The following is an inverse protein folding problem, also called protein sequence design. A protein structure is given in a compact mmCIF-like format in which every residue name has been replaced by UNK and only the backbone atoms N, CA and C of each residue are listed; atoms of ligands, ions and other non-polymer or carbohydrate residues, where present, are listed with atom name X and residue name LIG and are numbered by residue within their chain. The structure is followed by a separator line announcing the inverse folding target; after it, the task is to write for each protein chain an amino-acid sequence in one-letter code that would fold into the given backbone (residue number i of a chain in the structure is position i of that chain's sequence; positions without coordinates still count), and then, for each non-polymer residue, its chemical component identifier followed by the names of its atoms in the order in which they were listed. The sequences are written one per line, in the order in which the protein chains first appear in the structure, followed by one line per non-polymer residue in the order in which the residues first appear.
data_IF_530298372061
#
_entry.id   IF_530298372061
#
_cell.length_a   1.000
_cell.length_b   1.000
_cell.length_c   1.000
_cell.angle_alpha   90.00
_cell.angle_beta   90.00
_cell.angle_gamma   90.00
#
_symmetry.space_group_name_H-M   'P 1'
#
loop_
_entity.id
_entity.type
_entity.pdbx_description
1 polymer ?
#
# COMPACT_ATOMS: atom_id res chain seq x y z
N UNK A 1 -4.81 31.22 -92.66
CA UNK A 1 -4.39 30.02 -92.60
C UNK A 1 -5.46 28.88 -93.17
N UNK A 2 -4.90 28.22 -94.26
CA UNK A 2 -5.48 27.41 -95.02
C UNK A 2 -7.17 27.07 -93.87
N UNK A 3 -8.33 26.81 -94.98
CA UNK A 3 -8.55 25.23 -95.57
C UNK A 3 -9.57 24.04 -95.45
N UNK A 4 -10.67 24.25 -95.52
CA UNK A 4 -11.12 22.68 -95.95
C UNK A 4 -10.70 21.42 -95.26
N UNK A 5 -11.22 20.48 -94.90
CA UNK A 5 -13.06 20.50 -95.41
C UNK A 5 -13.40 18.71 -94.95
N UNK A 6 -14.24 18.04 -95.97
CA UNK A 6 -14.71 16.22 -95.75
C UNK A 6 -15.26 15.97 -94.36
N UNK A 7 -16.04 15.12 -93.69
CA UNK A 7 -16.98 13.69 -94.54
C UNK A 7 -16.43 12.49 -94.71
N UNK A 8 -17.61 11.59 -94.27
CA UNK A 8 -17.25 9.99 -94.49
C UNK A 8 -16.83 9.25 -93.52
N UNK A 9 -17.68 8.99 -92.80
CA UNK A 9 -18.09 7.18 -92.52
C UNK A 9 -17.36 6.53 -93.72
N UNK A 10 -17.18 5.19 -92.78
CA UNK A 10 -17.29 3.25 -92.75
C UNK A 10 -17.13 2.76 -91.24
N UNK A 11 -17.97 2.09 -91.35
CA UNK A 11 -18.60 0.57 -91.72
C UNK A 11 -17.21 -0.23 -91.19
N UNK A 12 -16.99 -1.12 -90.13
CA UNK A 12 -17.64 -2.37 -89.86
C UNK A 12 -17.63 -3.45 -88.72
N UNK A 13 -17.77 -4.10 -88.06
CA UNK A 13 -18.99 -5.30 -88.94
C UNK A 13 -19.16 -6.02 -87.62
N UNK A 14 -20.17 -7.04 -87.94
CA UNK A 14 -20.69 -8.34 -86.90
C UNK A 14 -19.99 -8.86 -85.71
N UNK A 15 -20.68 -9.29 -84.42
CA UNK A 15 -20.19 -10.26 -84.01
C UNK A 15 -20.96 -10.47 -82.82
N UNK A 16 -21.86 -11.49 -82.77
CA UNK A 16 -23.30 -12.14 -81.60
C UNK A 16 -22.73 -13.31 -80.82
N UNK A 17 -22.98 -13.21 -79.34
CA UNK A 17 -22.84 -14.21 -78.61
C UNK A 17 -23.90 -13.69 -77.53
N UNK A 18 -24.99 -14.61 -77.28
CA UNK A 18 -26.19 -14.20 -76.29
C UNK A 18 -25.55 -15.44 -75.20
N UNK A 19 -25.29 -14.90 -74.30
CA UNK A 19 -24.42 -15.83 -72.70
C UNK A 19 -25.46 -15.95 -71.44
N UNK A 20 -26.18 -16.81 -71.22
CA UNK A 20 -27.19 -16.82 -70.16
C UNK A 20 -26.45 -16.05 -69.13
N UNK A 21 -27.19 -15.14 -67.82
CA UNK A 21 -27.03 -15.08 -66.95
C UNK A 21 -27.57 -16.14 -66.29
N UNK A 22 -26.53 -16.67 -65.50
CA UNK A 22 -26.97 -17.81 -63.86
C UNK A 22 -27.42 -16.88 -63.21
N UNK A 23 -28.61 -16.99 -62.99
CA UNK A 23 -29.14 -16.21 -61.50
C UNK A 23 -28.05 -17.16 -60.59
N UNK A 24 -27.19 -16.32 -59.54
CA UNK A 24 -26.87 -16.80 -58.06
C UNK A 24 -28.19 -16.49 -57.39
N UNK A 25 -28.52 -17.59 -56.93
CA UNK A 25 -29.83 -17.15 -55.55
C UNK A 25 -28.64 -16.16 -54.46
N UNK A 26 -29.32 -15.40 -53.89
CA UNK A 26 -27.91 -15.09 -52.48
C UNK A 26 -28.58 -16.14 -51.79
N UNK A 27 -27.21 -16.50 -51.31
CA UNK A 27 -27.27 -17.81 -50.12
C UNK A 27 -27.33 -16.59 -49.04
N UNK A 28 -28.31 -16.44 -48.17
CA UNK A 28 -28.28 -15.95 -47.14
C UNK A 28 -27.71 -16.79 -45.90
N UNK A 29 -26.07 -16.63 -45.60
CA UNK A 29 -25.42 -17.28 -44.47
C UNK A 29 -26.55 -16.54 -43.44
N UNK A 30 -26.79 -16.86 -42.57
CA UNK A 30 -27.15 -16.51 -41.20
C UNK A 30 -25.78 -16.65 -40.26
N UNK A 31 -25.39 -15.53 -40.34
CA UNK A 31 -24.35 -15.20 -39.18
C UNK A 31 -24.97 -15.44 -38.01
N UNK A 32 -24.30 -16.85 -37.24
CA UNK A 32 -24.80 -17.20 -36.03
C UNK A 32 -23.71 -16.51 -34.92
N UNK A 33 -24.59 -15.40 -34.74
CA UNK A 33 -23.52 -15.26 -33.19
C UNK A 33 -22.78 -16.14 -32.32
N UNK A 34 -21.65 -16.31 -32.03
CA UNK A 34 -21.15 -16.86 -30.56
C UNK A 34 -21.69 -16.28 -29.40
N UNK A 35 -22.45 -17.78 -28.83
CA UNK A 35 -23.05 -17.08 -27.71
C UNK A 35 -22.37 -16.98 -26.16
N UNK A 36 -22.43 -16.14 -25.45
CA UNK A 36 -21.67 -16.44 -24.20
C UNK A 36 -21.69 -17.88 -23.56
N UNK A 37 -20.78 -18.59 -23.32
CA UNK A 37 -20.69 -19.67 -22.37
C UNK A 37 -20.91 -19.14 -21.41
N UNK A 38 -22.15 -20.29 -20.37
CA UNK A 38 -22.42 -20.31 -19.53
C UNK A 38 -21.25 -20.98 -18.38
N UNK A 39 -20.90 -20.44 -17.45
CA UNK A 39 -20.20 -21.26 -16.73
C UNK A 39 -20.93 -21.69 -15.00
N UNK A 40 -19.97 -22.21 -14.09
CA UNK A 40 -21.01 -22.14 -12.46
C UNK A 40 -20.62 -20.99 -12.12
N UNK A 41 -21.49 -20.78 -10.97
CA UNK A 41 -21.58 -19.71 -10.11
C UNK A 41 -20.68 -19.71 -9.26
N UNK A 42 -19.32 -20.33 -8.99
CA UNK A 42 -18.57 -20.66 -7.74
C UNK A 42 -17.03 -19.69 -8.26
N UNK A 43 -16.08 -19.51 -7.34
CA UNK A 43 -15.25 -18.69 -7.31
C UNK A 43 -14.09 -19.34 -6.46
N UNK A 44 -13.00 -19.90 -7.67
CA UNK A 44 -12.00 -20.65 -7.26
C UNK A 44 -10.90 -19.36 -6.29
N UNK A 45 -10.75 -17.78 -6.86
CA UNK A 45 -9.63 -17.04 -5.95
C UNK A 45 -10.28 -15.77 -6.48
N UNK A 46 -9.81 -14.67 -5.68
CA UNK A 46 -10.01 -13.24 -5.23
C UNK A 46 -8.99 -12.45 -6.01
N UNK A 47 -7.98 -13.36 -6.15
CA UNK A 47 -6.56 -12.85 -6.81
C UNK A 47 -5.95 -11.79 -8.26
N UNK A 48 -7.57 -12.90 -9.36
CA UNK A 48 -7.52 -12.56 -10.60
C UNK A 48 -8.63 -10.94 -10.84
N UNK A 49 -9.38 -10.73 -9.93
CA UNK A 49 -10.12 -9.43 -10.53
C UNK A 49 -9.73 -8.25 -11.12
N UNK A 50 -10.41 -7.98 -11.97
CA UNK A 50 -10.28 -6.73 -12.39
C UNK A 50 -11.12 -5.62 -11.88
N UNK A 51 -10.71 -4.38 -11.92
CA UNK A 51 -10.92 -3.21 -11.51
C UNK A 51 -11.46 -2.33 -12.66
N UNK A 52 -12.92 -1.01 -13.14
CA UNK A 52 -12.90 -0.65 -14.39
C UNK A 52 -11.82 0.22 -14.15
N UNK A 53 -11.21 0.79 -15.18
CA UNK A 53 -10.65 2.16 -15.03
C UNK A 53 -11.17 3.67 -15.30
N UNK A 54 -12.71 3.36 -15.90
CA UNK A 54 -13.85 4.71 -16.06
C UNK A 54 -14.46 3.99 -15.58
N UNK A 55 -15.51 5.08 -15.39
CA UNK A 55 -17.04 4.61 -15.14
C UNK A 55 -18.24 4.68 -16.59
N UNK A 56 -17.30 4.45 -17.53
CA UNK A 56 -17.90 4.55 -18.71
C UNK A 56 -18.58 2.58 -18.73
N UNK A 57 -19.58 2.50 -19.33
CA UNK A 57 -20.11 1.40 -19.72
C UNK A 57 -19.42 0.94 -21.34
N UNK A 58 -18.82 -0.21 -20.66
CA UNK A 58 -17.99 -1.69 -21.98
C UNK A 58 -18.61 -2.50 -22.32
N UNK A 59 -17.93 -2.96 -23.14
CA UNK A 59 -18.58 -3.95 -24.10
C UNK A 59 -17.45 -5.60 -23.62
N UNK A 60 -18.17 -6.49 -23.13
CA UNK A 60 -17.92 -7.63 -22.94
C UNK A 60 -18.40 -8.61 -24.46
N UNK A 61 -16.95 -9.42 -25.06
CA UNK A 61 -18.03 -10.17 -25.98
C UNK A 61 -17.59 -11.53 -25.49
N UNK A 62 -18.61 -12.58 -26.36
CA UNK A 62 -18.57 -14.16 -26.47
C UNK A 62 -17.60 -14.65 -26.57
N UNK A 63 -16.33 -14.07 -27.61
CA UNK A 63 -15.42 -14.64 -28.40
C UNK A 63 -14.51 -13.37 -28.64
N UNK A 64 -13.28 -13.76 -28.87
CA UNK A 64 -12.21 -12.54 -29.37
C UNK A 64 -12.37 -12.09 -30.93
N UNK A 65 -13.34 -13.03 -31.95
CA UNK A 65 -13.81 -12.45 -33.26
C UNK A 65 -14.99 -11.25 -32.54
N UNK A 66 -14.27 -9.89 -32.68
CA UNK A 66 -16.12 -8.60 -32.20
C UNK A 66 -17.08 -8.42 -33.28
N UNK A 67 -16.43 -9.46 -34.74
CA UNK A 67 -17.57 -9.25 -35.56
C UNK A 67 -18.80 -10.27 -35.44
N UNK A 68 -18.84 -11.40 -35.37
CA UNK A 68 -19.38 -12.90 -34.87
C UNK A 68 -19.70 -13.15 -33.55
N UNK A 69 -19.65 -12.11 -32.54
CA UNK A 69 -19.88 -12.26 -31.36
C UNK A 69 -21.25 -11.19 -30.65
N UNK A 70 -21.90 -12.58 -29.87
CA UNK A 70 -22.82 -11.93 -29.03
C UNK A 70 -22.07 -10.52 -28.02
N UNK A 71 -22.37 -9.65 -27.91
CA UNK A 71 -22.12 -8.84 -26.88
C UNK A 71 -23.07 -8.53 -25.75
N UNK A 72 -22.07 -8.25 -24.62
CA UNK A 72 -22.72 -7.74 -23.04
C UNK A 72 -22.45 -5.95 -23.11
N UNK A 73 -23.28 -5.60 -22.69
CA UNK A 73 -22.76 -3.78 -22.06
C UNK A 73 -22.94 -4.57 -20.66
N UNK A 74 -21.90 -3.76 -20.06
CA UNK A 74 -21.10 -4.09 -17.87
C UNK A 74 -20.63 -2.95 -18.09
N UNK A 75 -21.03 -2.57 -16.83
CA UNK A 75 -20.48 -1.03 -16.35
C UNK A 75 -20.41 -1.08 -14.71
N UNK A 76 -19.25 -0.16 -14.28
CA UNK A 76 -18.94 -0.32 -12.89
C UNK A 76 -20.01 -0.22 -11.78
N UNK A 77 -20.35 -1.78 -10.96
CA UNK A 77 -21.23 -1.27 -10.46
C UNK A 77 -20.87 -2.63 -9.33
N UNK A 78 -21.50 -2.37 -7.85
CA UNK A 78 -20.76 -3.60 -6.80
C UNK A 78 -21.53 -4.95 -7.29
N UNK A 79 -22.59 -4.74 -7.58
CA UNK A 79 -23.04 -6.32 -8.11
C UNK A 79 -22.89 -6.95 -9.35
N UNK A 80 -21.20 -6.52 -10.27
CA UNK A 80 -20.73 -6.75 -11.14
C UNK A 80 -19.15 -7.20 -10.86
N UNK A 81 -18.77 -8.52 -11.11
CA UNK A 81 -17.07 -8.47 -10.95
C UNK A 81 -16.75 -9.19 -12.23
N UNK A 82 -15.41 -8.97 -12.40
CA UNK A 82 -14.80 -9.60 -13.54
C UNK A 82 -13.39 -10.62 -12.95
N UNK A 83 -13.11 -11.86 -13.49
CA UNK A 83 -12.27 -12.52 -12.76
C UNK A 83 -11.67 -12.72 -14.43
N UNK A 84 -10.04 -12.59 -14.19
CA UNK A 84 -9.08 -12.96 -15.34
C UNK A 84 -8.99 -14.44 -15.64
N UNK A 85 -9.77 -15.15 -16.56
CA UNK A 85 -8.72 -16.82 -16.82
C UNK A 85 -7.59 -16.61 -17.79
N UNK A 86 -7.98 -15.96 -18.53
CA UNK A 86 -6.26 -15.89 -19.32
C UNK A 86 -5.92 -14.55 -20.25
N UNK A 87 -4.54 -14.09 -20.56
CA UNK A 87 -4.68 -12.95 -20.93
C UNK A 87 -3.75 -13.29 -22.67
N UNK A 88 -4.43 -12.46 -23.63
CA UNK A 88 -4.33 -12.64 -24.87
C UNK A 88 -4.19 -11.31 -25.15
N UNK A 89 -2.55 -10.51 -25.97
CA UNK A 89 -2.55 -9.31 -26.92
C UNK A 89 -3.68 -7.80 -26.45
N UNK A 90 -4.91 -7.92 -27.14
CA UNK A 90 -5.54 -6.67 -26.17
C UNK A 90 -6.74 -7.05 -25.76
N UNK A 91 -6.79 -8.29 -25.08
CA UNK A 91 -7.96 -8.96 -24.40
C UNK A 91 -7.30 -9.59 -23.14
N UNK A 92 -8.21 -9.53 -22.17
CA UNK A 92 -8.44 -10.24 -21.11
C UNK A 92 -9.73 -11.41 -21.11
N UNK A 93 -9.27 -12.74 -20.98
CA UNK A 93 -10.30 -13.78 -21.18
C UNK A 93 -11.09 -13.63 -19.64
N UNK A 94 -12.22 -13.90 -19.18
CA UNK A 94 -12.18 -13.23 -18.01
C UNK A 94 -13.88 -14.23 -17.74
N UNK A 95 -14.05 -14.68 -16.11
CA UNK A 95 -15.33 -14.63 -15.83
C UNK A 95 -16.10 -13.96 -15.12
N UNK A 96 -17.47 -13.09 -15.90
CA UNK A 96 -18.03 -12.47 -15.19
C UNK A 96 -19.35 -13.02 -14.58
N UNK A 97 -19.31 -12.41 -13.36
CA UNK A 97 -20.36 -12.80 -12.39
C UNK A 97 -21.52 -11.14 -12.02
N UNK A 98 -22.42 -11.58 -12.29
CA UNK A 98 -23.82 -10.49 -11.85
C UNK A 98 -24.45 -10.97 -11.15
N UNK A 99 -24.15 -10.81 -9.66
CA UNK A 99 -24.90 -11.05 -8.42
C UNK A 99 -26.33 -10.14 -8.08
N UNK A 100 -27.03 -10.64 -7.00
CA UNK A 100 -28.59 -9.92 -7.16
C UNK A 100 -29.39 -11.15 -7.00
N UNK A 101 -31.23 -11.01 -7.25
CA UNK A 101 -31.86 -11.49 -7.22
C UNK A 101 -31.25 -12.84 -8.23
N UNK A 102 -31.17 -12.81 -9.33
CA UNK A 102 -31.20 -13.61 -10.62
C UNK A 102 -29.31 -13.76 -11.15
N UNK A 103 -28.87 -14.25 -10.01
CA UNK A 103 -27.35 -14.50 -10.42
C UNK A 103 -26.97 -15.16 -11.62
N UNK A 104 -26.48 -14.79 -12.34
CA UNK A 104 -25.44 -15.13 -13.86
C UNK A 104 -24.07 -15.22 -13.83
N UNK A 105 -23.53 -16.44 -14.21
CA UNK A 105 -22.20 -16.07 -14.59
C UNK A 105 -21.82 -16.60 -15.95
N UNK A 106 -20.90 -15.96 -16.90
CA UNK A 106 -20.15 -16.09 -18.42
C UNK A 106 -18.65 -16.26 -18.11
N UNK A 107 -18.24 -16.75 -19.08
CA UNK A 107 -17.30 -16.38 -19.23
C UNK A 107 -17.34 -16.05 -21.21
N UNK A 108 -16.01 -14.68 -21.22
CA UNK A 108 -15.84 -13.99 -22.28
C UNK A 108 -14.55 -13.50 -22.63
N UNK A 109 -14.58 -12.28 -23.10
CA UNK A 109 -13.89 -11.40 -23.61
C UNK A 109 -13.51 -9.71 -23.01
N UNK A 110 -12.72 -9.22 -22.64
CA UNK A 110 -12.76 -7.60 -22.23
C UNK A 110 -11.86 -6.85 -22.81
N UNK A 111 -11.66 -5.61 -23.58
CA UNK A 111 -10.17 -5.40 -23.89
C UNK A 111 -9.78 -4.71 -22.88
N UNK A 112 -8.49 -4.79 -23.01
CA UNK A 112 -7.27 -4.65 -21.58
C UNK A 112 -7.51 -2.86 -21.22
N UNK A 113 -7.63 -2.41 -22.88
CA UNK A 113 -7.62 -0.82 -21.99
C UNK A 113 -8.22 -0.26 -20.85
N UNK A 114 -9.43 -0.66 -20.84
CA UNK A 114 -10.79 -0.38 -20.37
C UNK A 114 -10.89 -1.11 -18.58
N UNK A 115 -9.60 -2.01 -18.45
CA UNK A 115 -9.71 -2.39 -17.09
C UNK A 115 -7.76 -2.98 -16.53
N UNK A 116 -7.78 -2.25 -15.06
CA UNK A 116 -6.68 -2.63 -14.75
C UNK A 116 -6.98 -3.75 -13.77
N UNK A 117 -5.73 -4.55 -13.39
CA UNK A 117 -5.83 -5.99 -12.28
C UNK A 117 -5.72 -4.95 -11.37
N UNK A 118 -6.54 -5.93 -10.17
CA UNK A 118 -6.86 -5.73 -8.80
C UNK A 118 -5.43 -6.25 -8.10
N UNK A 119 -4.98 -5.02 -7.75
CA UNK A 119 -3.85 -5.56 -7.09
C UNK A 119 -3.95 -5.84 -5.60
N UNK A 120 -4.09 -7.01 -5.27
CA UNK A 120 -3.99 -7.67 -3.56
C UNK A 120 -3.42 -7.28 -2.47
N UNK A 121 -2.45 -6.03 -3.34
CA UNK A 121 -1.32 -5.40 -2.33
C UNK A 121 -1.80 -4.37 -2.58
N UNK A 122 -2.84 -3.04 -2.92
CA UNK A 122 -3.19 -1.92 -2.43
C UNK A 122 -3.95 -1.68 -1.52
N UNK A 123 -3.64 -0.70 -0.74
CA UNK A 123 -4.07 0.24 0.25
C UNK A 123 -5.13 0.46 0.22
N UNK A 124 -5.70 1.22 -0.97
CA UNK A 124 -6.85 1.85 -1.60
C UNK A 124 -8.20 0.77 -1.65
N UNK A 125 -8.14 -0.42 -1.56
CA UNK A 125 -8.95 -1.57 -1.71
C UNK A 125 -9.67 -2.19 0.34
N UNK A 126 -8.94 -1.63 1.12
CA UNK A 126 -8.72 -2.10 2.46
C UNK A 126 -9.41 -0.65 3.20
N UNK A 127 -9.96 -1.17 4.69
CA UNK A 127 -10.66 0.25 5.82
C UNK A 127 -9.24 0.50 6.10
N UNK A 128 -8.62 1.56 6.37
CA UNK A 128 -7.21 1.99 6.88
C UNK A 128 -8.44 2.57 8.35
N UNK A 129 -9.17 3.07 8.58
CA UNK A 129 -9.42 3.59 9.92
C UNK A 129 -10.06 2.09 10.47
N UNK A 130 -9.62 0.86 10.75
CA UNK A 130 -9.60 -0.22 10.87
C UNK A 130 -8.54 -0.36 12.11
N UNK A 131 -9.34 -0.99 13.07
CA UNK A 131 -8.69 -1.03 14.86
C UNK A 131 -9.17 -2.23 15.22
N UNK A 132 -8.08 -3.02 15.90
CA UNK A 132 -7.95 -4.16 16.62
C UNK A 132 -8.53 -3.92 18.12
N UNK A 133 -8.10 -2.65 18.93
CA UNK A 133 -8.13 -1.92 20.04
C UNK A 133 -7.69 -0.48 20.27
N UNK A 134 -7.95 0.00 21.38
CA UNK A 134 -7.37 1.20 21.48
C UNK A 134 -6.99 1.37 23.53
N UNK A 135 -5.94 2.28 23.24
CA UNK A 135 -5.85 2.48 25.08
C UNK A 135 -5.88 3.95 24.83
N UNK A 136 -6.91 4.94 25.22
CA UNK A 136 -6.19 6.24 25.45
C UNK A 136 -6.19 6.73 27.30
N UNK A 137 -5.49 7.33 27.50
CA UNK A 137 -4.97 7.57 29.07
C UNK A 137 -5.00 6.74 30.36
N UNK A 138 -4.75 5.25 29.40
CA UNK A 138 -5.03 4.04 30.45
C UNK A 138 -6.77 3.62 30.60
N UNK A 139 -7.75 4.21 29.57
CA UNK A 139 -9.03 3.53 29.64
C UNK A 139 -8.81 2.60 27.81
N UNK A 140 -9.09 1.30 28.01
CA UNK A 140 -8.72 0.45 27.25
C UNK A 140 -9.85 0.15 26.67
N UNK A 141 -10.38 -0.06 25.56
CA UNK A 141 -11.90 -0.21 24.25
C UNK A 141 -11.14 -1.15 23.27
N UNK A 142 -11.84 -2.17 23.18
CA UNK A 142 -11.65 -3.10 22.20
C UNK A 142 -13.13 -3.37 21.28
N UNK A 143 -14.01 -2.19 22.01
CA UNK A 143 -15.49 -2.82 21.32
C UNK A 143 -15.73 -1.63 19.90
N UNK A 144 -15.16 -0.20 20.01
CA UNK A 144 -14.98 0.49 18.64
C UNK A 144 -13.87 0.00 17.95
N UNK A 145 -14.24 -0.57 17.02
CA UNK A 145 -13.34 -1.09 15.77
C UNK A 145 -12.96 -0.10 14.91
N UNK A 146 -13.28 1.41 15.40
CA UNK A 146 -12.63 1.88 13.93
C UNK A 146 -12.06 3.32 14.75
N UNK A 147 -10.66 4.13 14.25
CA UNK A 147 -10.24 4.82 14.25
C UNK A 147 -10.79 6.26 14.35
N UNK A 148 -11.43 6.34 13.35
CA UNK A 148 -12.60 7.60 13.92
C UNK A 148 -12.98 8.18 15.13
N UNK A 149 -13.18 7.79 15.91
CA UNK A 149 -13.16 8.50 16.98
C UNK A 149 -12.02 8.93 17.73
N UNK A 150 -10.80 8.97 17.40
CA UNK A 150 -9.93 9.37 17.71
C UNK A 150 -8.89 10.41 16.52
N UNK A 151 -9.33 9.76 15.69
CA UNK A 151 -8.67 10.85 14.21
C UNK A 151 -9.14 10.31 12.99
N UNK A 152 -7.89 10.41 12.03
CA UNK A 152 -8.44 10.48 10.39
C UNK A 152 -7.30 9.65 9.76
N UNK A 153 -7.15 8.31 9.85
CA UNK A 153 -6.12 7.83 8.40
C UNK A 153 -6.56 7.98 6.97
N UNK A 154 -5.60 8.50 6.18
CA UNK A 154 -6.09 8.36 4.56
C UNK A 154 -4.89 8.01 3.71
N UNK A 155 -4.79 7.64 2.99
CA UNK A 155 -3.76 7.52 1.67
C UNK A 155 -3.35 8.81 1.03
N UNK A 156 -1.57 8.97 1.03
CA UNK A 156 -1.34 10.36 0.76
C UNK A 156 -0.50 9.97 -0.52
N UNK A 157 0.02 11.04 -1.82
CA UNK A 157 1.25 10.75 -3.00
C UNK A 157 2.46 11.04 -2.38
N UNK A 158 3.20 9.68 -2.68
CA UNK A 158 4.84 10.23 -2.58
C UNK A 158 5.58 11.77 -2.29
N UNK A 159 4.24 12.19 -3.47
CA UNK A 159 5.18 13.44 -3.68
C UNK A 159 4.80 14.47 -2.08
N UNK A 160 3.63 14.29 -1.38
CA UNK A 160 3.32 15.50 -0.35
C UNK A 160 4.04 14.36 0.97
N UNK A 161 3.86 13.01 1.03
CA UNK A 161 5.44 12.48 1.70
C UNK A 161 6.76 12.92 1.57
N UNK A 162 7.22 13.09 0.77
CA UNK A 162 8.76 13.67 0.39
C UNK A 162 8.70 14.46 0.76
N UNK A 163 7.55 15.32 0.46
CA UNK A 163 7.90 17.18 0.63
C UNK A 163 7.77 17.34 2.13
N UNK A 164 7.14 16.77 2.79
CA UNK A 164 7.03 16.65 3.81
C UNK A 164 8.14 16.30 5.41
N UNK A 165 8.90 14.74 4.98
CA UNK A 165 9.66 14.24 5.24
C UNK A 165 11.07 15.25 5.44
N UNK A 166 11.20 15.82 4.06
CA UNK A 166 12.21 16.93 3.79
C UNK A 166 11.97 18.52 4.87
N UNK A 167 11.00 18.57 5.71
CA UNK A 167 10.48 19.38 6.34
C UNK A 167 11.21 19.45 7.59
N UNK A 168 12.04 18.43 8.18
CA UNK A 168 12.95 18.30 9.50
C UNK A 168 11.68 18.34 10.35
N UNK A 169 11.51 17.06 11.48
CA UNK A 169 11.15 16.72 12.29
C UNK A 169 12.10 15.87 13.16
N UNK A 170 12.30 17.20 14.30
CA UNK A 170 13.25 16.51 15.59
C UNK A 170 14.21 15.33 15.52
N UNK A 171 15.16 14.53 15.07
CA UNK A 171 16.02 13.89 15.31
C UNK A 171 16.17 14.42 16.75
N UNK A 172 15.45 13.74 17.58
CA UNK A 172 16.07 14.37 19.17
C UNK A 172 17.15 13.82 19.16
N UNK A 173 17.74 12.57 18.83
CA UNK A 173 18.84 12.04 19.25
C UNK A 173 20.10 12.81 18.27
N UNK A 174 21.29 13.30 19.32
CA UNK A 174 21.87 13.97 18.77
C UNK A 174 23.20 13.12 18.47
N UNK A 175 24.40 13.97 17.94
CA UNK A 175 25.93 12.71 18.39
C UNK A 175 26.39 13.46 19.70
N UNK A 176 26.85 12.35 20.32
CA UNK A 176 27.00 12.04 22.00
C UNK A 176 28.80 12.66 22.17
N UNK A 177 28.93 13.68 22.53
CA UNK A 177 30.55 14.10 22.59
C UNK A 177 31.15 13.62 24.42
N UNK A 178 30.20 12.96 24.72
CA UNK A 178 31.28 12.83 26.37
C UNK A 178 30.88 11.78 26.99
N UNK A 179 30.56 10.79 26.04
CA UNK A 179 30.35 9.36 25.94
C UNK A 179 32.36 8.70 24.90
N UNK A 180 33.29 7.61 26.09
CA UNK A 180 34.41 7.44 25.37
C UNK A 180 33.52 5.80 24.82
N UNK A 181 34.03 5.37 23.90
CA UNK A 181 34.59 3.84 23.94
C UNK A 181 35.67 3.55 23.78
N UNK A 182 36.23 2.43 24.64
CA UNK A 182 37.16 1.36 25.09
C UNK A 182 37.19 0.24 23.83
N UNK A 183 38.58 0.08 23.09
CA UNK A 183 38.61 -0.84 21.96
C UNK A 183 39.21 -1.75 22.25
N UNK A 184 40.26 -2.10 23.71
CA UNK A 184 40.29 -3.10 24.09
C UNK A 184 38.90 -3.93 24.16
N UNK A 185 38.18 -3.50 25.52
CA UNK A 185 37.56 -4.31 26.66
C UNK A 185 35.96 -4.26 25.61
N UNK A 186 35.85 -3.66 24.65
CA UNK A 186 34.48 -3.43 24.04
C UNK A 186 33.55 -2.60 25.06
N UNK A 187 34.13 -1.52 25.80
CA UNK A 187 32.88 -1.08 26.63
C UNK A 187 32.67 0.54 26.15
N UNK A 188 31.42 0.72 25.78
CA UNK A 188 30.88 2.35 26.15
C UNK A 188 31.14 2.95 27.16
N UNK A 189 31.27 3.84 28.04
CA UNK A 189 31.55 4.49 29.28
C UNK A 189 31.80 5.65 29.21
N UNK A 190 30.46 6.39 30.31
CA UNK A 190 30.03 7.62 31.05
C UNK A 190 29.96 8.31 32.13
N UNK A 191 30.08 9.30 32.80
CA UNK A 191 30.02 9.47 34.01
C UNK A 191 28.49 10.26 34.01
N UNK A 192 27.79 10.20 34.55
CA UNK A 192 26.04 10.74 35.11
C UNK A 192 26.57 12.21 35.86
N UNK A 193 25.15 12.92 35.67
CA UNK A 193 24.86 14.24 36.20
C UNK A 193 25.74 14.61 37.79
N UNK A 194 25.50 13.14 38.80
CA UNK A 194 25.77 12.90 39.90
C UNK A 194 26.80 12.04 40.13
N UNK A 195 27.52 12.11 39.27
CA UNK A 195 29.37 11.80 39.25
C UNK A 195 29.26 10.14 39.03
N UNK A 196 28.28 9.28 38.82
CA UNK A 196 28.66 7.99 39.03
C UNK A 196 29.27 7.66 37.38
N UNK A 197 29.79 6.43 37.61
CA UNK A 197 29.74 5.74 36.04
C UNK A 197 29.37 4.98 35.51
N UNK A 198 29.18 4.78 34.14
CA UNK A 198 28.37 3.48 33.73
C UNK A 198 28.80 3.09 32.70
N UNK A 199 29.13 1.76 32.56
CA UNK A 199 29.46 1.40 31.48
C UNK A 199 28.72 0.31 30.50
N UNK A 200 28.56 0.03 29.74
CA UNK A 200 27.66 -0.54 28.61
C UNK A 200 28.68 -1.61 27.31
N UNK A 201 28.95 -2.53 28.00
CA UNK A 201 29.24 -3.76 26.72
C UNK A 201 28.91 -3.68 25.99
N UNK A 202 29.73 -3.65 24.61
CA UNK A 202 29.29 -3.58 23.25
C UNK A 202 28.70 -4.94 22.51
N UNK A 203 29.22 -6.00 23.80
CA UNK A 203 28.86 -7.30 23.40
C UNK A 203 28.36 -7.38 24.87
N UNK A 204 26.94 -8.31 25.06
CA UNK A 204 26.56 -8.76 26.29
C UNK A 204 26.13 -9.99 25.90
N UNK A 205 26.23 -10.99 27.41
CA UNK A 205 25.72 -12.56 27.03
C UNK A 205 24.08 -12.43 27.90
N UNK A 206 22.81 -12.98 27.51
CA UNK A 206 21.78 -12.14 28.15
C UNK A 206 21.21 -13.53 28.22
N UNK A 207 20.01 -13.72 28.96
CA UNK A 207 19.25 -14.77 29.10
C UNK A 207 18.34 -15.37 28.05
N UNK A 208 18.70 -14.65 26.88
CA UNK A 208 17.49 -15.07 25.53
C UNK A 208 18.95 -14.97 24.49
N UNK A 209 20.45 -14.95 24.65
CA UNK A 209 21.44 -15.11 24.08
C UNK A 209 22.62 -14.12 23.97
N UNK A 210 23.20 -13.44 22.93
CA UNK A 210 24.49 -12.50 23.16
C UNK A 210 23.66 -11.06 22.26
N UNK A 211 23.72 -10.45 23.29
CA UNK A 211 23.26 -8.71 22.49
C UNK A 211 24.16 -7.61 22.10
N UNK A 212 24.25 -7.08 21.08
CA UNK A 212 25.10 -5.93 20.46
C UNK A 212 25.01 -4.56 20.84
N UNK A 213 25.41 -4.15 21.69
CA UNK A 213 24.95 -2.55 21.82
C UNK A 213 25.53 -1.60 21.02
N UNK A 214 24.77 -0.82 19.88
CA UNK A 214 25.49 0.46 19.74
C UNK A 214 24.77 1.40 19.48
N UNK A 215 26.02 2.49 19.90
CA UNK A 215 25.38 3.89 19.96
C UNK A 215 24.81 4.61 19.33
N UNK A 216 23.85 5.01 19.53
CA UNK A 216 23.13 5.71 18.12
C UNK A 216 23.27 7.21 18.55
N UNK A 217 23.46 7.57 20.07
CA UNK A 217 23.70 9.09 20.32
C UNK A 217 23.05 9.76 21.60
N UNK A 218 23.23 11.07 21.63
CA UNK A 218 22.14 11.27 23.33
C UNK A 218 20.47 12.11 22.69
N UNK A 219 19.78 11.70 23.58
CA UNK A 219 18.66 12.24 23.65
C UNK A 219 18.83 13.43 24.68
N UNK A 220 18.93 14.06 24.41
CA UNK A 220 18.49 16.37 25.09
C UNK A 220 17.17 15.74 25.95
N UNK A 221 16.24 15.30 24.99
CA UNK A 221 14.87 15.62 25.55
C UNK A 221 14.43 14.67 26.36
N UNK A 222 15.47 13.46 26.66
CA UNK A 222 15.50 11.94 27.63
C UNK A 222 16.07 12.49 28.88
N UNK A 223 17.45 13.02 28.47
CA UNK A 223 18.56 13.40 29.48
C UNK A 223 19.11 11.36 29.60
N UNK A 224 18.80 10.89 28.02
CA UNK A 224 19.34 9.36 28.27
C UNK A 224 20.37 9.59 27.05
N UNK A 225 21.63 8.66 26.82
CA UNK A 225 22.38 7.88 25.86
C UNK A 225 21.07 6.95 25.32
N UNK A 226 21.30 7.08 23.95
CA UNK A 226 20.32 5.70 22.89
C UNK A 226 21.48 4.90 22.27
N UNK A 227 21.23 3.55 22.53
CA UNK A 227 21.76 2.56 21.86
C UNK A 227 20.46 1.57 21.55
N UNK A 228 21.17 1.11 20.41
CA UNK A 228 20.69 0.17 19.13
C UNK A 228 21.07 -1.40 20.07
N UNK A 229 20.06 -1.89 19.92
CA UNK A 229 20.16 -3.25 20.76
C UNK A 229 19.69 -4.20 19.81
N UNK A 230 21.03 -5.07 19.30
CA UNK A 230 20.62 -6.32 17.75
C UNK A 230 20.34 -7.85 18.99
N UNK A 231 19.39 -8.60 18.66
CA UNK A 231 19.60 -9.69 19.70
C UNK A 231 18.76 -10.61 19.44
N UNK A 232 19.70 -12.06 18.84
CA UNK A 232 19.03 -13.16 18.28
C UNK A 232 17.52 -12.69 16.96
N UNK A 233 18.02 -11.70 16.10
CA UNK A 233 17.25 -11.42 15.12
C UNK A 233 16.15 -10.08 15.48
N UNK A 234 16.02 -9.97 16.80
CA UNK A 234 15.37 -8.94 16.85
C UNK A 234 16.07 -7.29 17.19
N UNK A 235 15.52 -6.53 17.09
CA UNK A 235 15.85 -4.89 16.89
C UNK A 235 15.80 -3.97 17.90
N UNK A 236 16.11 -3.76 19.31
CA UNK A 236 15.11 -2.49 20.06
C UNK A 236 16.03 -1.39 20.43
N UNK A 237 15.63 -0.70 21.35
CA UNK A 237 16.07 0.62 21.59
C UNK A 237 16.47 0.66 23.50
N UNK A 238 17.64 0.80 23.81
CA UNK A 238 17.87 0.95 25.48
C UNK A 238 18.37 2.38 25.52
N UNK A 239 17.93 2.90 26.92
CA UNK A 239 17.72 4.63 26.45
C UNK A 239 18.39 4.51 28.51
N UNK A 240 19.61 5.10 28.49
CA UNK A 240 20.81 4.85 29.61
C UNK A 240 21.15 6.09 30.10
N UNK A 241 20.33 6.20 31.60
CA UNK A 241 20.26 8.01 32.00
C UNK A 241 21.74 8.26 32.37
N UNK A 242 21.70 9.72 31.95
CA UNK A 242 22.81 10.63 31.91
C UNK A 242 22.80 11.45 33.71
N UNK A 243 21.52 11.22 34.28
CA UNK A 243 20.98 11.93 35.16
C UNK A 243 21.90 11.09 36.59
N UNK A 244 21.66 10.00 36.78
CA UNK A 244 21.94 9.20 37.46
C UNK A 244 21.50 7.38 37.48
N UNK A 245 22.92 7.11 37.62
CA UNK A 245 23.16 5.06 37.37
C UNK A 245 22.09 4.40 37.80
N UNK A 246 21.22 4.56 39.11
CA UNK A 246 19.75 3.72 39.59
C UNK A 246 18.79 3.80 38.78
N UNK A 247 19.16 4.77 37.60
CA UNK A 247 17.49 5.16 37.14
C UNK A 247 17.99 3.67 36.14
N UNK A 248 16.76 2.92 35.60
CA UNK A 248 16.18 1.69 34.89
C UNK A 248 16.51 2.47 33.42
N UNK A 249 17.25 1.42 32.64
CA UNK A 249 17.40 2.01 30.93
C UNK A 249 15.72 1.70 30.71
N UNK A 250 15.05 2.27 30.03
CA UNK A 250 14.33 2.34 28.90
C UNK A 250 13.90 1.44 27.67
N UNK A 251 13.18 0.52 27.27
CA UNK A 251 13.65 -0.22 26.38
C UNK A 251 11.85 0.23 25.32
N UNK A 252 12.33 0.29 23.84
CA UNK A 252 11.70 0.24 23.04
C UNK A 252 11.28 -0.41 21.57
N UNK A 253 10.68 -0.75 20.86
CA UNK A 253 10.36 -1.73 19.93
C UNK A 253 11.15 -0.59 18.26
N UNK A 254 10.85 0.34 18.65
CA UNK A 254 11.32 1.42 17.30
C UNK A 254 12.24 2.74 18.04
N UNK A 255 12.66 3.67 17.02
CA UNK A 255 12.59 4.78 17.65
C UNK A 255 11.45 5.78 17.35
N UNK A 256 11.08 6.39 18.33
CA UNK A 256 10.03 7.29 18.78
C UNK A 256 10.85 9.09 17.70
N UNK A 257 9.25 9.15 17.18
CA UNK A 257 9.87 10.98 16.54
C UNK A 257 9.03 11.84 17.48
N UNK A 258 9.87 12.19 18.41
CA UNK A 258 9.59 13.57 18.94
C UNK A 258 9.07 15.13 18.31
N UNK A 259 8.16 15.51 18.44
CA UNK A 259 7.77 16.51 18.12
C UNK A 259 8.09 17.91 19.76
N UNK A 260 8.91 18.90 19.15
CA UNK A 260 8.91 19.82 20.46
C UNK A 260 8.35 20.86 20.91
N UNK A 261 7.40 20.88 19.80
CA UNK A 261 5.92 22.03 20.01
C UNK A 261 4.99 21.30 21.04
N UNK A 262 4.91 19.95 20.88
CA UNK A 262 3.80 19.78 21.72
C UNK A 262 4.56 18.73 22.99
N UNK A 263 5.80 18.35 22.90
CA UNK A 263 6.68 18.05 23.83
C UNK A 263 5.95 16.23 23.57
N UNK A 264 5.62 15.97 22.63
CA UNK A 264 5.39 14.17 22.47
C UNK A 264 6.24 13.62 21.59
N UNK A 265 6.27 12.49 21.92
CA UNK A 265 6.65 11.45 21.26
C UNK A 265 6.10 10.71 20.34
N UNK A 266 6.18 9.78 18.99
CA UNK A 266 5.21 8.77 18.75
C UNK A 266 5.79 7.72 18.13
N UNK A 267 5.65 6.59 18.12
CA UNK A 267 5.70 5.65 17.50
C UNK A 267 4.76 4.30 16.93
N UNK A 268 5.42 3.81 15.13
CA UNK A 268 4.69 3.55 14.60
C UNK A 268 5.61 2.08 14.10
N UNK A 269 5.02 0.97 14.46
CA UNK A 269 5.93 -0.15 14.14
C UNK A 269 4.48 -1.07 14.25
N UNK A 270 5.13 -2.68 13.35
CA UNK A 270 4.75 -3.35 13.21
C UNK A 270 4.82 -4.27 14.53
N UNK A 271 3.10 -4.67 14.61
CA UNK A 271 2.54 -5.87 15.86
C UNK A 271 2.82 -7.14 14.80
N UNK A 272 3.34 -8.28 15.77
CA UNK A 272 3.39 -9.66 14.95
C UNK A 272 2.25 -10.35 14.65
N UNK A 273 1.17 -9.89 15.57
CA UNK A 273 0.05 -10.60 15.13
C UNK A 273 -0.72 -10.02 13.60
N UNK A 274 -1.20 -8.94 13.87
CA UNK A 274 -1.57 -8.07 13.10
C UNK A 274 -1.76 -6.47 12.88
N UNK A 275 -1.22 -6.35 11.67
CA UNK A 275 -1.02 -5.07 10.46
C UNK A 275 0.18 -3.87 11.88
N UNK A 276 -0.36 -3.07 12.64
CA UNK A 276 1.00 -1.69 12.89
C UNK A 276 0.03 -1.19 14.24
N UNK A 277 1.37 -0.94 15.15
CA UNK A 277 0.83 -0.11 16.68
C UNK A 277 1.62 1.18 16.80
N UNK A 278 0.29 1.75 16.70
CA UNK A 278 0.39 3.29 16.93
C UNK A 278 0.54 3.78 18.68
N UNK A 279 1.35 4.54 19.05
CA UNK A 279 1.69 5.01 20.23
C UNK A 279 2.21 6.43 20.12
N UNK A 280 1.48 7.30 20.87
CA UNK A 280 1.73 8.55 21.39
C UNK A 280 1.93 8.56 22.76
N UNK A 281 3.25 9.28 22.99
CA UNK A 281 3.72 9.22 24.69
C UNK A 281 4.47 10.64 24.72
N UNK A 282 3.97 10.88 26.53
CA UNK A 282 5.01 12.40 26.76
C UNK A 282 6.01 11.63 27.49
N UNK A 283 6.11 13.19 28.55
CA UNK A 283 7.06 12.67 29.43
C UNK A 283 6.51 12.85 30.74
N UNK A 284 6.88 12.28 31.59
CA UNK A 284 6.51 12.21 33.26
C UNK A 284 7.69 12.96 33.55
N UNK A 285 7.86 13.20 34.98
CA UNK A 285 8.60 14.80 35.74
C UNK A 285 10.33 13.82 35.81
N UNK A 286 10.52 12.60 35.63
CA UNK A 286 11.51 11.17 35.52
C UNK A 286 12.36 11.62 34.13
N UNK A 287 11.75 11.83 33.14
CA UNK A 287 11.61 11.84 31.52
C UNK A 287 11.61 10.60 31.02
N UNK A 288 10.86 9.61 31.68
CA UNK A 288 10.28 8.61 31.15
C UNK A 288 9.22 8.44 30.53
N UNK A 289 9.03 7.88 29.33
CA UNK A 289 7.38 7.97 28.73
C UNK A 289 6.38 7.33 29.02
N UNK A 290 5.63 8.35 29.13
CA UNK A 290 4.04 8.04 29.42
C UNK A 290 3.00 7.83 28.06
N UNK A 291 2.72 6.60 28.21
CA UNK A 291 1.54 6.32 27.42
C UNK A 291 -0.06 7.45 27.52
N UNK A 292 0.02 8.18 25.89
CA UNK A 292 -1.23 9.17 26.18
C UNK A 292 -2.56 8.44 25.23
N UNK A 293 -1.71 7.63 24.45
CA UNK A 293 -2.82 7.22 23.36
C UNK A 293 -1.88 5.86 23.02
N UNK A 294 -2.55 4.84 22.31
CA UNK A 294 -2.55 3.69 21.87
C UNK A 294 -3.30 2.90 20.76
N UNK A 295 -3.27 2.58 19.49
CA UNK A 295 -3.90 1.86 18.51
C UNK A 295 -3.49 0.93 18.04
N UNK A 296 -4.08 -0.56 17.51
CA UNK A 296 -3.99 -1.35 16.68
C UNK A 296 -4.65 -0.94 15.77
N UNK A 297 -3.53 -0.65 14.62
CA UNK A 297 -4.52 -0.57 12.85
C UNK A 297 -3.87 -2.54 12.82
N UNK A 298 -5.04 -2.92 11.70
CA UNK A 298 -5.52 -4.30 11.23
C UNK A 298 -4.79 -4.37 9.81
N UNK A 299 -5.02 -3.55 9.32
CA UNK A 299 -4.42 -3.50 7.41
C UNK A 299 -3.70 -2.97 7.02
N UNK A 300 -2.37 -2.20 7.38
CA UNK A 300 -1.11 -1.85 7.00
C UNK A 300 0.07 -2.53 8.31
N UNK A 301 1.25 -2.76 7.79
CA UNK A 301 2.08 -2.63 8.13
C UNK A 301 2.98 -1.41 7.65
N UNK A 302 3.79 -1.00 8.74
CA UNK A 302 4.99 0.08 8.40
C UNK A 302 6.02 -0.54 7.65
N UNK A 303 7.10 0.26 7.29
CA UNK A 303 8.27 0.61 7.33
C UNK A 303 8.91 1.14 8.33
N UNK A 304 9.95 0.59 8.44
CA UNK A 304 11.48 1.01 9.70
C UNK A 304 11.72 2.00 9.12
N UNK A 305 12.01 3.05 10.20
CA UNK A 305 12.38 4.82 10.33
C UNK A 305 11.44 5.34 9.37
N UNK A 306 10.53 5.13 8.56
CA UNK A 306 9.78 5.85 7.53
C UNK A 306 8.69 6.86 8.73
N UNK A 307 8.70 6.82 10.03
CA UNK A 307 7.43 7.91 10.59
C UNK A 307 8.17 8.86 10.56
N UNK A 308 7.38 10.52 10.32
CA UNK A 308 7.41 11.50 10.82
C UNK A 308 6.56 12.44 10.95
N UNK A 309 6.70 13.55 11.96
CA UNK A 309 5.30 14.63 12.56
C UNK A 309 5.84 15.43 10.70
N UNK A 310 4.12 16.19 11.10
CA UNK A 310 3.41 17.38 9.85
C UNK A 310 3.20 18.56 10.66
N UNK A 311 2.51 17.94 11.65
CA UNK A 311 1.95 19.26 12.85
C UNK A 311 1.99 18.96 14.53
N UNK A 312 1.30 19.58 15.28
CA UNK A 312 1.25 18.77 16.54
C UNK A 312 0.35 17.32 16.85
N UNK A 313 -0.24 17.24 15.77
CA UNK A 313 -1.21 16.34 15.83
C UNK A 313 -1.35 15.39 14.64
N UNK A 314 -0.41 15.33 13.78
CA UNK A 314 -0.47 14.95 12.27
C UNK A 314 0.77 14.05 12.57
N UNK A 315 0.94 12.61 11.75
CA UNK A 315 2.45 12.43 11.61
C UNK A 315 1.79 12.21 9.63
N UNK A 316 3.08 11.02 9.38
CA UNK A 316 3.04 10.42 7.91
C UNK A 316 3.67 9.48 8.42
N UNK A 317 3.32 8.14 7.31
CA UNK A 317 4.40 7.03 7.34
C UNK A 317 4.01 6.20 6.39
N UNK A 318 5.34 5.60 5.44
CA UNK A 318 5.45 4.54 4.58
C UNK A 318 5.03 3.11 5.09
N UNK A 319 4.14 2.83 4.40
CA UNK A 319 3.46 1.53 5.09
C UNK A 319 3.25 0.46 3.43
N UNK A 320 3.22 -0.98 4.05
CA UNK A 320 2.74 -1.85 3.34
C UNK A 320 1.75 -2.49 3.60
N UNK A 321 0.42 -3.06 2.77
CA UNK A 321 -0.61 -4.51 3.01
C UNK A 321 0.22 -5.12 3.44
N UNK A 322 -0.94 -5.72 4.72
CA UNK A 322 -0.43 -6.73 5.48
C UNK A 322 -0.35 -8.25 5.39
N UNK A 323 -1.17 -8.66 4.23
CA UNK A 323 -0.72 -9.84 3.42
C UNK A 323 0.39 -9.78 2.67
N UNK A 324 1.41 -8.80 2.26
CA UNK A 324 2.73 -8.79 1.85
C UNK A 324 3.55 -9.73 2.85
N UNK A 325 4.48 -10.22 2.44
CA UNK A 325 5.50 -11.23 2.96
C UNK A 325 7.18 -9.96 2.65
N UNK A 326 6.88 -9.21 2.24
CA UNK A 326 8.21 -8.10 2.71
C UNK A 326 7.56 -6.75 2.42
N UNK A 327 8.40 -5.42 2.30
CA UNK A 327 8.27 -4.42 1.97
C UNK A 327 8.36 -3.88 0.35
N UNK A 328 8.40 -4.73 -0.40
CA UNK A 328 8.20 -4.05 -1.50
C UNK A 328 7.82 -2.95 -2.67
N UNK A 329 6.19 -3.35 -2.12
CA UNK A 329 5.22 -2.31 -2.47
C UNK A 329 4.91 -1.62 -1.41
N UNK A 330 5.00 0.03 -1.48
CA UNK A 330 4.63 0.69 -0.08
C UNK A 330 3.87 1.73 -0.80
N UNK A 331 2.88 2.03 0.30
CA UNK A 331 1.84 3.50 -0.04
C UNK A 331 2.50 4.74 1.38
N UNK A 332 1.62 5.61 1.49
CA UNK A 332 2.05 6.23 1.77
C UNK A 332 0.88 7.05 3.11
N UNK A 333 1.00 7.11 4.29
CA UNK A 333 -0.50 7.29 5.20
C UNK A 333 -0.15 8.57 5.87
N UNK A 334 -1.59 9.28 5.70
CA UNK A 334 -1.60 10.64 7.22
C UNK A 334 -2.26 9.98 8.29
N UNK A 335 -1.82 9.99 9.41
CA UNK A 335 -2.65 9.87 10.35
C UNK A 335 -2.46 11.29 11.35
N UNK A 336 -3.71 12.07 11.48
CA UNK A 336 -4.42 12.97 12.03
C UNK A 336 -5.29 12.57 13.44
N UNK A 337 -4.57 13.13 14.81
CA UNK A 337 -5.32 12.61 15.54
C UNK A 337 -5.76 13.45 16.65
N UNK A 338 -6.46 13.41 17.93
CA UNK A 338 -7.01 14.61 18.69
C UNK A 338 -7.19 13.89 19.89
N UNK A 339 -6.10 14.47 20.80
CA UNK A 339 -5.82 13.75 22.56
C UNK A 339 -5.24 14.63 23.15
#
# INVERSE_FOLDING_TARGET
MKKVGFLLLLCSVLGSFIACKKEQTPQNTIETLTPFKKIPFELDSLEKELLFATNQTVVMFASKDTVNSQIKRIEKSPDQRLFVVAEDDDFYEVNYFQYGNNPVSYQGYVKKEFFEKKDPYSLDLVNLDEIRYSNLKGVYNDQDKSFSKYGTIKLVSYDFYKKQKNKLVSNFITHANDISFNNETKTYSFQTNSGEQIEIPQQNDTEEGTAFNLLKGFSAALQRYVFEVQEEGDTYYAYYSKRRSNIIPLYTKSLPVYNKNNRHFVQLYNDNDVGSLFIVQSLNNDFDFTEQFLVNFTNFKVKKESVYWISNNAVIAEVYHTTQTNDSKTSYVLIEFNI
#
